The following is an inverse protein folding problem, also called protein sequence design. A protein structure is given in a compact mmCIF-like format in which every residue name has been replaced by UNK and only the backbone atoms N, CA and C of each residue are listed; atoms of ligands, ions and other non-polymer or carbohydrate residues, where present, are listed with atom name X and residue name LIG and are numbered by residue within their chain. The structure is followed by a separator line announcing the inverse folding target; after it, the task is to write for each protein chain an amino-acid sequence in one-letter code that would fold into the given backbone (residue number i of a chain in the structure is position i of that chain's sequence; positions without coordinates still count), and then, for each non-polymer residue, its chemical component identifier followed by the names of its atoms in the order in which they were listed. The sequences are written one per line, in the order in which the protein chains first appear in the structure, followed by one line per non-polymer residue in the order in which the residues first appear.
data_IF_619305529927
#
_entry.id   IF_619305529927
#
_cell.length_a   1.000
_cell.length_b   1.000
_cell.length_c   1.000
_cell.angle_alpha   90.00
_cell.angle_beta   90.00
_cell.angle_gamma   90.00
#
_symmetry.space_group_name_H-M   'P 1'
#
loop_
_entity.id
_entity.type
_entity.pdbx_description
1 polymer ?
#
# COMPACT_ATOMS: atom_id res chain seq x y z
N UNK A 1 1.35 23.67 -57.04
CA UNK A 1 1.88 22.58 -55.65
C UNK A 1 2.45 23.57 -54.73
N UNK A 2 3.32 24.92 -55.32
CA UNK A 2 4.37 25.44 -54.29
C UNK A 2 3.97 26.83 -53.69
N UNK A 3 2.51 27.10 -54.00
CA UNK A 3 2.14 28.44 -53.30
C UNK A 3 1.19 28.07 -51.74
N UNK A 4 1.13 27.21 -51.39
CA UNK A 4 0.01 26.94 -50.39
C UNK A 4 0.90 26.90 -49.19
N UNK A 5 2.47 26.41 -49.22
CA UNK A 5 3.20 26.32 -47.86
C UNK A 5 3.77 28.06 -47.31
N UNK A 6 3.64 28.83 -48.33
CA UNK A 6 3.84 30.14 -47.59
C UNK A 6 2.54 30.56 -46.91
N UNK A 7 1.57 30.23 -47.15
CA UNK A 7 0.21 30.88 -46.48
C UNK A 7 -0.36 30.15 -45.03
N UNK A 8 0.72 29.42 -44.09
CA UNK A 8 0.62 29.15 -42.98
C UNK A 8 1.71 29.92 -42.09
N UNK A 9 0.98 30.80 -41.10
CA UNK A 9 1.94 31.44 -40.08
C UNK A 9 2.86 30.36 -39.67
N UNK A 10 4.25 30.73 -39.64
CA UNK A 10 5.12 29.78 -38.92
C UNK A 10 5.54 30.01 -37.44
N UNK A 11 5.41 31.18 -36.84
CA UNK A 11 4.66 31.34 -35.94
C UNK A 11 3.94 31.57 -35.33
N UNK A 12 3.40 30.75 -34.41
CA UNK A 12 2.25 31.14 -33.06
C UNK A 12 2.60 32.49 -32.77
N UNK A 13 2.38 33.74 -33.07
CA UNK A 13 2.80 35.10 -32.30
C UNK A 13 1.81 34.94 -30.78
N UNK A 14 2.81 34.98 -29.89
CA UNK A 14 1.31 34.80 -29.10
C UNK A 14 1.19 36.91 -28.67
N UNK A 15 0.11 37.23 -28.36
CA UNK A 15 -0.65 38.16 -28.28
C UNK A 15 0.73 38.94 -27.00
N UNK A 16 0.69 38.61 -26.20
CA UNK A 16 2.01 38.83 -25.05
C UNK A 16 2.90 38.33 -24.78
N UNK A 17 4.16 39.03 -24.67
CA UNK A 17 5.28 38.23 -24.43
C UNK A 17 5.58 38.56 -22.43
N UNK A 18 5.55 37.38 -22.14
CA UNK A 18 6.53 37.81 -20.73
C UNK A 18 7.24 36.75 -20.09
N UNK A 19 8.01 37.50 -18.82
CA UNK A 19 8.95 36.75 -18.33
C UNK A 19 8.57 36.22 -16.67
N UNK A 20 8.94 34.98 -16.70
CA UNK A 20 8.86 34.51 -15.48
C UNK A 20 9.47 35.20 -14.10
N UNK A 21 9.11 35.92 -12.96
CA UNK A 21 9.46 36.64 -12.26
C UNK A 21 9.03 38.06 -12.47
N UNK A 22 9.10 38.64 -13.59
CA UNK A 22 8.98 39.67 -13.92
C UNK A 22 6.87 40.08 -13.81
N UNK A 23 6.90 41.49 -13.17
CA UNK A 23 5.47 42.48 -13.22
C UNK A 23 4.79 42.20 -14.56
N UNK A 24 3.73 42.08 -14.80
CA UNK A 24 2.34 42.04 -15.57
C UNK A 24 2.20 43.65 -16.08
N UNK A 25 3.20 43.62 -17.37
CA UNK A 25 3.16 45.24 -18.09
C UNK A 25 1.53 45.24 -18.28
N UNK A 26 0.78 44.34 -18.76
CA UNK A 26 -0.38 44.49 -19.68
C UNK A 26 -1.68 45.09 -18.92
N UNK A 27 -2.65 45.43 -19.41
CA UNK A 27 -4.26 45.24 -18.86
C UNK A 27 -4.56 43.85 -18.41
N UNK A 28 -5.18 43.47 -17.18
CA UNK A 28 -5.66 42.03 -16.92
C UNK A 28 -5.92 41.41 -18.11
N UNK A 29 -5.57 40.14 -18.00
CA UNK A 29 -5.69 38.72 -18.91
C UNK A 29 -6.38 38.14 -18.46
N UNK A 30 -8.02 37.56 -18.66
CA UNK A 30 -9.04 37.46 -18.46
C UNK A 30 -8.98 36.09 -19.38
N UNK A 31 -9.48 34.64 -18.89
CA UNK A 31 -9.60 33.78 -19.81
C UNK A 31 -10.41 33.65 -20.70
N UNK A 32 -10.47 33.69 -22.36
CA UNK A 32 -11.32 33.97 -23.44
C UNK A 32 -12.67 32.29 -23.55
N UNK A 33 -11.65 31.51 -23.23
CA UNK A 33 -12.37 30.11 -23.07
C UNK A 33 -11.71 29.34 -22.13
N UNK A 34 -12.88 28.01 -21.33
CA UNK A 34 -12.53 27.44 -20.95
C UNK A 34 -11.32 26.27 -21.21
N UNK A 35 -10.55 26.28 -20.28
CA UNK A 35 -9.49 25.30 -20.31
C UNK A 35 -9.02 24.58 -19.44
N UNK A 36 -8.07 23.25 -19.39
CA UNK A 36 -7.51 22.59 -18.72
C UNK A 36 -6.11 22.66 -18.15
N UNK A 37 -5.64 23.53 -17.20
CA UNK A 37 -4.17 23.34 -16.82
C UNK A 37 -3.59 21.89 -16.82
N UNK A 38 -2.62 21.62 -17.55
CA UNK A 38 -1.84 20.68 -17.50
C UNK A 38 -0.94 20.20 -16.35
N UNK A 39 -1.16 19.50 -15.56
CA UNK A 39 0.17 18.81 -14.83
C UNK A 39 1.61 18.63 -15.61
N UNK A 40 2.61 19.29 -14.69
CA UNK A 40 4.11 19.03 -15.61
C UNK A 40 4.51 17.50 -15.04
N UNK A 41 5.17 16.66 -16.45
CA UNK A 41 5.90 15.47 -16.15
C UNK A 41 6.66 14.95 -14.31
N UNK A 42 6.97 16.34 -13.84
CA UNK A 42 7.76 16.73 -13.14
C UNK A 42 7.02 15.75 -11.31
N UNK A 43 5.30 16.96 -12.16
CA UNK A 43 4.50 16.74 -10.47
C UNK A 43 3.63 15.70 -11.08
N UNK A 44 3.08 14.59 -12.38
CA UNK A 44 2.72 13.29 -12.07
C UNK A 44 3.70 12.78 -11.79
N UNK A 45 5.24 12.59 -11.88
CA UNK A 45 6.30 11.28 -11.49
C UNK A 45 6.33 11.84 -9.88
N UNK A 46 6.13 12.82 -9.56
CA UNK A 46 6.11 13.07 -7.66
C UNK A 46 4.38 12.68 -7.44
N UNK A 47 3.46 12.49 -7.99
CA UNK A 47 2.17 11.76 -7.22
C UNK A 47 2.69 10.39 -7.67
N UNK A 48 2.77 9.81 -8.53
CA UNK A 48 3.21 8.96 -8.34
C UNK A 48 4.23 8.07 -7.75
N UNK A 49 5.25 8.51 -7.15
CA UNK A 49 5.97 8.14 -6.17
C UNK A 49 5.47 8.50 -4.49
N UNK A 50 4.70 9.16 -5.01
CA UNK A 50 4.06 9.44 -3.53
C UNK A 50 2.77 8.27 -3.13
N UNK A 51 2.03 7.73 -4.21
CA UNK A 51 1.51 6.49 -4.39
C UNK A 51 2.30 5.16 -4.04
N UNK A 52 3.58 5.08 -4.75
CA UNK A 52 4.02 4.09 -4.54
C UNK A 52 4.73 4.17 -2.89
N UNK A 53 4.88 5.21 -2.56
CA UNK A 53 5.40 4.96 -0.72
C UNK A 53 4.55 4.94 -0.22
N UNK A 54 3.13 5.22 -0.24
CA UNK A 54 1.98 4.79 0.35
C UNK A 54 1.02 4.08 0.28
N UNK A 55 1.67 2.98 -0.59
CA UNK A 55 0.94 1.60 -1.34
C UNK A 55 0.72 0.78 0.24
N UNK A 56 -0.72 0.59 0.12
CA UNK A 56 -1.53 0.00 1.19
C UNK A 56 -0.69 -1.69 1.04
N UNK A 57 -0.56 -2.53 1.82
CA UNK A 57 -0.21 -3.70 1.85
C UNK A 57 -1.41 -4.65 2.32
N UNK A 58 -1.40 -5.59 1.47
CA UNK A 58 -2.99 -6.36 1.53
C UNK A 58 -2.55 -7.77 2.06
N UNK A 59 -3.21 -8.28 3.30
CA UNK A 59 -2.94 -9.43 3.61
C UNK A 59 -4.40 -10.60 3.67
N UNK A 60 -3.89 -11.41 3.50
CA UNK A 60 -5.79 -12.97 3.47
C UNK A 60 -5.42 -13.42 4.81
N UNK A 61 -6.42 -13.33 5.27
CA UNK A 61 -6.59 -14.25 6.47
C UNK A 61 -7.85 -15.16 6.17
N UNK A 62 -7.02 -16.89 6.15
CA UNK A 62 -7.97 -17.60 5.79
C UNK A 62 -7.69 -18.41 6.67
N UNK A 63 -9.52 -19.14 6.94
CA UNK A 63 -9.86 -20.07 8.33
C UNK A 63 -9.23 -21.70 7.53
N UNK A 64 -9.61 -21.67 6.03
CA UNK A 64 -9.38 -23.29 5.43
C UNK A 64 -7.62 -23.47 5.91
N UNK A 65 -6.95 -21.95 5.58
CA UNK A 65 -5.44 -22.17 5.90
C UNK A 65 -5.12 -22.25 6.86
N UNK A 66 -5.41 -22.00 7.94
CA UNK A 66 -5.84 -22.45 9.96
C UNK A 66 -6.10 -23.88 10.14
N UNK A 67 -6.75 -24.05 9.57
CA UNK A 67 -7.23 -25.63 9.86
C UNK A 67 -6.27 -26.44 9.10
N UNK A 68 -5.90 -26.58 8.37
CA UNK A 68 -5.09 -27.50 7.34
C UNK A 68 -3.51 -27.23 7.91
N UNK A 69 -3.50 -26.30 8.47
CA UNK A 69 -2.10 -25.83 9.24
C UNK A 69 -1.82 -26.75 10.48
N UNK A 70 -3.43 -26.84 11.24
CA UNK A 70 -3.36 -26.87 12.44
C UNK A 70 -3.38 -28.77 12.72
N UNK A 71 -4.36 -29.22 11.78
CA UNK A 71 -4.31 -30.64 11.32
C UNK A 71 -2.88 -32.02 10.40
N UNK A 72 -1.65 -30.48 9.77
CA UNK A 72 -0.84 -31.19 9.34
C UNK A 72 0.12 -30.90 10.15
N UNK A 73 0.09 -29.83 11.17
CA UNK A 73 0.94 -29.91 12.86
C UNK A 73 -0.06 -30.90 13.53
N UNK A 74 -0.88 -31.58 13.99
CA UNK A 74 -1.33 -32.84 14.64
C UNK A 74 -0.73 -33.65 14.05
N UNK A 75 -0.89 -34.10 12.79
CA UNK A 75 -0.37 -35.52 11.91
C UNK A 75 1.34 -35.64 12.09
N UNK A 76 1.56 -34.39 11.99
CA UNK A 76 3.65 -34.52 12.21
C UNK A 76 3.69 -34.70 13.55
N UNK A 77 3.03 -34.60 14.49
CA UNK A 77 3.77 -34.67 15.84
C UNK A 77 2.87 -36.05 16.72
N UNK A 78 1.71 -35.99 16.44
CA UNK A 78 0.87 -37.12 17.02
C UNK A 78 1.54 -38.91 17.63
N UNK A 79 2.83 -38.91 17.05
CA UNK A 79 3.69 -40.24 17.30
C UNK A 79 4.65 -39.90 17.86
N UNK A 80 5.04 -38.79 17.94
CA UNK A 80 6.63 -37.94 18.60
C UNK A 80 5.95 -37.28 19.65
N UNK A 81 4.72 -36.43 20.20
CA UNK A 81 4.43 -36.09 21.02
C UNK A 81 3.24 -36.83 22.29
N UNK A 82 3.04 -36.69 23.79
CA UNK A 82 2.09 -37.45 24.30
C UNK A 82 0.94 -36.22 23.81
N UNK A 83 -0.34 -37.25 23.83
CA UNK A 83 -1.84 -36.16 23.71
C UNK A 83 -1.46 -34.76 24.65
N UNK A 84 -1.33 -35.01 25.83
CA UNK A 84 -1.64 -33.50 26.44
C UNK A 84 -0.67 -32.12 26.08
N UNK A 85 0.66 -32.80 25.74
CA UNK A 85 1.22 -31.75 25.10
C UNK A 85 1.14 -31.23 23.88
N UNK A 86 0.63 -32.25 22.59
CA UNK A 86 0.25 -32.00 21.88
C UNK A 86 -0.96 -31.29 21.42
N UNK A 87 -1.68 -31.15 22.34
CA UNK A 87 -3.57 -30.60 23.12
C UNK A 87 -3.08 -28.90 23.21
N UNK A 88 -2.28 -28.27 24.10
CA UNK A 88 -1.35 -27.70 24.41
C UNK A 88 -1.20 -26.80 23.89
N UNK A 89 0.08 -27.53 22.66
CA UNK A 89 0.63 -27.29 21.21
C UNK A 89 -0.54 -26.52 20.61
N UNK A 90 -1.07 -27.37 20.11
CA UNK A 90 -2.63 -26.63 19.36
C UNK A 90 -3.58 -25.59 19.82
N UNK A 91 -3.73 -25.83 20.99
CA UNK A 91 -4.40 -24.40 21.67
C UNK A 91 -3.25 -23.01 21.79
N UNK A 92 -2.04 -23.45 21.64
CA UNK A 92 -1.23 -22.33 21.82
C UNK A 92 -1.69 -21.39 20.31
N UNK A 93 -1.29 -22.74 18.93
CA UNK A 93 -1.23 -21.84 17.76
C UNK A 93 -2.78 -21.54 17.32
N UNK A 94 -3.45 -21.87 17.59
CA UNK A 94 -5.07 -21.75 17.84
C UNK A 94 -5.12 -20.07 18.52
N UNK A 95 -4.69 -19.78 19.63
CA UNK A 95 -4.72 -18.85 20.26
C UNK A 95 -3.97 -17.35 19.76
N UNK A 96 -2.73 -17.97 18.83
CA UNK A 96 -2.26 -16.70 18.00
C UNK A 96 -2.03 -16.66 16.87
N UNK A 97 -2.87 -17.97 16.30
CA UNK A 97 -3.81 -17.37 15.21
C UNK A 97 -4.95 -16.23 15.24
N UNK A 98 -5.56 -16.48 16.50
CA UNK A 98 -6.77 -15.41 16.52
C UNK A 98 -6.03 -14.04 17.01
N UNK A 99 -4.94 -13.95 17.19
CA UNK A 99 -4.20 -12.69 17.32
C UNK A 99 -3.97 -12.09 16.01
N UNK A 100 -3.69 -12.95 15.03
CA UNK A 100 -2.80 -12.97 13.46
C UNK A 100 -1.07 -13.08 13.51
N UNK A 101 -1.00 -14.00 12.73
CA UNK A 101 0.80 -13.82 12.42
C UNK A 101 1.03 -13.38 11.03
N UNK A 102 1.41 -12.45 11.10
CA UNK A 102 2.02 -11.84 9.72
C UNK A 102 3.12 -12.68 8.88
N UNK A 103 2.58 -12.88 7.52
CA UNK A 103 4.22 -13.49 6.72
C UNK A 103 4.76 -12.07 6.82
N UNK A 104 6.35 -12.36 7.08
CA UNK A 104 7.35 -11.55 6.81
C UNK A 104 7.43 -11.06 5.16
N UNK A 105 7.10 -9.71 4.58
CA UNK A 105 7.41 -9.31 3.15
C UNK A 105 8.79 -8.55 3.19
N UNK A 106 9.82 -8.67 2.24
CA UNK A 106 10.81 -7.92 2.34
C UNK A 106 10.44 -6.50 2.04
N UNK A 107 10.86 -5.95 2.95
CA UNK A 107 11.24 -4.32 3.17
C UNK A 107 9.86 -3.26 3.45
N UNK A 108 9.74 -2.44 4.05
CA UNK A 108 8.67 -1.45 4.56
C UNK A 108 7.98 -2.04 5.31
N UNK A 109 8.23 -2.83 6.01
CA UNK A 109 6.94 -1.98 7.32
C UNK A 109 6.27 -0.95 7.31
N UNK A 110 5.70 -0.49 6.22
CA UNK A 110 4.12 0.62 6.39
C UNK A 110 3.70 0.07 8.08
N UNK A 111 3.42 0.94 8.48
CA UNK A 111 2.45 0.87 9.57
C UNK A 111 0.86 0.30 9.41
N UNK A 112 0.34 0.71 8.42
CA UNK A 112 -1.04 0.35 7.74
C UNK A 112 -1.09 -0.64 7.15
N UNK A 113 -2.09 -1.46 7.38
CA UNK A 113 -1.80 -2.87 6.18
C UNK A 113 -3.70 -3.13 6.41
N UNK A 114 -3.97 -3.76 5.27
CA UNK A 114 -5.51 -3.95 4.84
C UNK A 114 -5.26 -5.65 5.03
N UNK A 115 -6.19 -6.00 6.04
CA UNK A 115 -6.44 -7.42 5.87
C UNK A 115 -7.76 -7.81 5.22
N UNK A 116 -8.00 -9.02 4.95
CA UNK A 116 -8.91 -9.39 4.07
C UNK A 116 -9.03 -10.67 4.52
N UNK A 117 -10.58 -10.61 5.38
CA UNK A 117 -11.42 -12.02 5.70
C UNK A 117 -12.65 -12.22 5.45
N UNK A 118 -12.92 -13.36 4.66
CA UNK A 118 -14.40 -13.46 4.09
C UNK A 118 -14.77 -12.25 2.99
N UNK A 119 -14.03 -12.04 2.56
CA UNK A 119 -13.93 -10.60 1.18
C UNK A 119 -14.37 -9.69 1.97
N UNK A 120 -14.10 -9.26 3.22
CA UNK A 120 -14.31 -7.85 3.85
C UNK A 120 -13.12 -7.23 4.09
N UNK A 121 -12.70 -6.34 3.66
CA UNK A 121 -11.53 -5.60 3.54
C UNK A 121 -11.24 -4.98 4.67
N UNK A 122 -10.55 -4.69 6.08
CA UNK A 122 -10.29 -3.83 7.32
C UNK A 122 -9.11 -3.01 7.28
N UNK A 123 -8.90 -1.91 7.51
CA UNK A 123 -7.22 -1.47 7.83
C UNK A 123 -6.87 -2.20 9.43
N UNK A 124 -5.80 -2.07 9.36
CA UNK A 124 -5.17 -2.27 11.09
C UNK A 124 -3.55 -2.08 10.82
N UNK A 125 -3.44 -1.22 11.89
CA UNK A 125 -1.53 -1.19 11.89
C UNK A 125 -1.52 -2.71 12.35
N UNK A 126 0.31 -2.68 11.64
CA UNK A 126 0.77 -4.12 11.82
C UNK A 126 1.00 -4.55 12.79
N UNK A 127 1.49 -3.02 13.99
CA UNK A 127 1.74 -3.46 15.38
C UNK A 127 0.34 -4.18 16.08
N UNK A 128 -0.40 -4.31 15.48
CA UNK A 128 -1.54 -5.30 16.34
C UNK A 128 -1.76 -6.33 15.92
N UNK A 129 -0.50 -6.76 15.16
CA UNK A 129 -0.13 -8.31 14.72
C UNK A 129 1.35 -8.97 15.01
N UNK A 130 1.44 -10.29 15.23
CA UNK A 130 2.69 -10.86 15.39
C UNK A 130 3.27 -10.89 14.50
N UNK A 131 5.14 -11.05 14.37
CA UNK A 131 5.11 -11.13 13.49
C UNK A 131 5.77 -12.47 13.92
N UNK A 132 6.41 -13.94 13.02
CA UNK A 132 6.44 -14.93 13.34
C UNK A 132 7.27 -15.21 14.50
N UNK A 133 8.75 -14.85 14.50
CA UNK A 133 9.39 -14.23 15.89
C UNK A 133 8.81 -14.17 17.23
N UNK A 134 7.75 -13.10 16.79
CA UNK A 134 6.91 -12.90 18.73
C UNK A 134 6.37 -13.71 18.96
N UNK A 135 5.51 -14.21 17.87
CA UNK A 135 4.70 -15.90 17.99
C UNK A 135 5.38 -16.64 18.76
N UNK A 136 6.80 -17.11 18.21
CA UNK A 136 7.56 -18.29 18.29
C UNK A 136 7.72 -17.56 20.25
N UNK A 137 8.20 -16.69 20.22
CA UNK A 137 8.57 -16.18 21.75
C UNK A 137 7.50 -16.43 22.68
N UNK A 138 6.57 -15.80 22.32
CA UNK A 138 5.10 -15.97 22.62
C UNK A 138 4.52 -17.25 22.97
N UNK A 139 4.84 -18.44 22.24
CA UNK A 139 4.37 -19.88 22.20
C UNK A 139 5.98 -20.27 23.62
N UNK A 140 6.61 -20.02 23.46
CA UNK A 140 7.77 -20.65 24.21
C UNK A 140 7.24 -20.21 25.51
N UNK A 141 7.00 -18.81 26.23
CA UNK A 141 6.49 -18.12 27.47
C UNK A 141 5.69 -19.02 27.92
N UNK A 142 4.88 -19.38 27.36
CA UNK A 142 3.43 -20.05 27.58
C UNK A 142 3.52 -21.58 27.77
N UNK A 143 4.92 -22.36 27.06
CA UNK A 143 5.41 -23.14 27.53
C UNK A 143 6.05 -23.67 28.55
N UNK A 144 7.00 -22.70 28.85
CA UNK A 144 7.62 -22.42 30.28
C UNK A 144 6.85 -22.62 31.55
N UNK A 145 6.06 -21.27 31.46
CA UNK A 145 5.02 -21.56 32.62
C UNK A 145 4.00 -21.99 32.70
N UNK A 146 4.08 -23.28 31.83
CA UNK A 146 3.04 -24.73 31.58
C UNK A 146 3.77 -25.70 32.42
N UNK A 147 3.11 -26.48 33.09
CA UNK A 147 3.81 -27.96 34.40
C UNK A 147 3.32 -28.91 33.20
N UNK A 148 3.78 -28.51 31.93
CA UNK A 148 4.22 -29.88 30.93
C UNK A 148 5.80 -30.86 30.97
N UNK A 149 5.86 -32.05 30.35
CA UNK A 149 6.89 -32.45 30.15
C UNK A 149 7.85 -31.72 29.28
N UNK A 150 8.70 -32.32 28.72
CA UNK A 150 9.53 -32.26 27.57
C UNK A 150 9.59 -30.97 27.21
N UNK A 151 9.33 -30.06 27.47
CA UNK A 151 9.42 -28.35 27.32
C UNK A 151 9.96 -28.24 26.13
N UNK A 152 11.44 -28.35 25.98
CA UNK A 152 12.55 -28.07 25.07
C UNK A 152 11.61 -29.07 23.65
N UNK A 153 11.72 -29.52 23.86
CA UNK A 153 10.88 -30.90 22.72
C UNK A 153 9.61 -30.20 21.86
N UNK A 154 8.70 -29.67 22.79
CA UNK A 154 7.67 -28.75 22.50
C UNK A 154 7.90 -27.42 22.06
N UNK A 155 8.89 -26.81 22.45
CA UNK A 155 9.18 -25.30 21.96
C UNK A 155 9.96 -25.51 20.64
N UNK A 156 10.70 -26.86 20.14
CA UNK A 156 11.28 -27.39 18.94
C UNK A 156 9.92 -27.32 18.17
N UNK A 157 8.92 -28.53 18.35
CA UNK A 157 7.41 -28.63 16.80
C UNK A 157 6.51 -27.31 17.00
N UNK A 158 6.46 -26.64 18.01
CA UNK A 158 6.06 -25.29 17.70
C UNK A 158 6.75 -24.37 16.78
N UNK A 159 7.76 -24.37 17.58
CA UNK A 159 8.74 -23.48 16.83
C UNK A 159 9.20 -23.88 14.73
N UNK A 160 9.38 -25.11 14.68
CA UNK A 160 9.54 -25.53 13.12
C UNK A 160 7.95 -25.82 12.73
N UNK A 161 6.81 -26.12 13.11
CA UNK A 161 5.73 -25.90 12.51
C UNK A 161 4.66 -24.97 12.34
N UNK A 162 4.79 -23.82 13.89
CA UNK A 162 4.37 -22.46 13.54
C UNK A 162 4.40 -21.60 11.75
N UNK A 163 3.13 -21.28 11.40
CA UNK A 163 2.78 -20.84 9.76
C UNK A 163 2.14 -19.32 10.55
N UNK A 164 3.11 -18.42 9.29
CA UNK A 164 2.33 -17.23 9.25
C UNK A 164 0.40 -17.83 8.34
N UNK A 165 -0.38 -16.97 9.06
CA UNK A 165 -1.85 -17.09 9.30
C UNK A 165 -2.59 -16.01 8.37
N UNK A 166 -1.83 -14.36 8.37
CA UNK A 166 -2.03 -13.38 7.93
C UNK A 166 -0.95 -13.69 6.39
N UNK A 167 -1.39 -13.91 5.42
CA UNK A 167 -0.51 -14.00 4.00
C UNK A 167 -0.66 -12.83 3.14
N UNK A 168 0.30 -12.91 2.74
CA UNK A 168 0.67 -11.13 2.02
C UNK A 168 -0.14 -11.46 0.55
N UNK A 169 -0.65 -10.82 -0.27
CA UNK A 169 -1.42 -11.04 -0.82
C UNK A 169 -0.85 -9.91 -2.58
N UNK A 170 -0.11 -10.44 -2.58
CA UNK A 170 0.91 -9.61 -3.63
C UNK A 170 0.02 -9.05 -5.05
N UNK A 171 -1.44 -10.11 -5.56
CA UNK A 171 -1.92 -10.06 -6.37
C UNK A 171 -2.89 -8.40 -6.34
N UNK A 172 -3.43 -8.68 -5.32
CA UNK A 172 -4.31 -7.67 -4.34
C UNK A 172 -3.62 -6.56 -4.18
N UNK A 173 -2.36 -6.40 -3.69
CA UNK A 173 -1.37 -5.35 -3.86
C UNK A 173 -1.23 -4.55 -5.07
N UNK A 174 -0.29 -5.51 -6.00
CA UNK A 174 -0.48 -4.61 -7.10
C UNK A 174 -1.78 -3.86 -7.94
N UNK A 175 -2.88 -4.42 -7.92
CA UNK A 175 -3.81 -4.54 -8.91
C UNK A 175 -4.68 -3.38 -7.84
N UNK A 176 -4.42 -3.09 -6.18
CA UNK A 176 -5.02 -1.72 -6.06
C UNK A 176 -4.12 -0.73 -6.38
N UNK A 177 -2.35 -0.76 -6.35
CA UNK A 177 -1.97 0.04 -6.95
C UNK A 177 -1.86 0.70 -8.04
N UNK A 178 -1.80 -0.20 -9.04
CA UNK A 178 -1.87 -0.17 -10.48
C UNK A 178 -3.36 0.74 -10.58
N UNK A 179 -4.48 0.60 -10.06
CA UNK A 179 -5.70 1.32 -10.29
C UNK A 179 -5.33 2.92 -9.55
N UNK A 180 -5.00 2.94 -8.66
CA UNK A 180 -4.55 4.17 -7.94
C UNK A 180 -3.71 4.96 -8.98
N UNK A 181 -2.45 4.11 -9.14
CA UNK A 181 -1.62 5.05 -10.75
C UNK A 181 -2.29 5.47 -11.66
N UNK A 182 -3.36 4.87 -12.62
CA UNK A 182 -4.17 4.83 -13.20
C UNK A 182 -5.30 5.92 -13.53
N UNK A 183 -5.12 6.35 -12.04
CA UNK A 183 -6.27 7.09 -11.50
C UNK A 183 -5.59 8.81 -11.53
N UNK A 184 -4.34 8.78 -11.83
CA UNK A 184 -3.65 10.13 -11.69
C UNK A 184 -4.32 10.70 -13.10
N UNK A 185 -5.08 11.94 -12.61
CA UNK A 185 -5.16 12.92 -13.68
C UNK A 185 -4.70 13.92 -14.01
N UNK A 186 -4.56 13.84 -15.57
CA UNK A 186 -3.12 14.65 -16.18
C UNK A 186 -3.47 15.84 -16.07
N UNK A 187 -4.58 16.27 -15.36
CA UNK A 187 -4.70 17.96 -15.31
C UNK A 187 -5.16 18.31 -13.64
N UNK A 188 -4.72 19.62 -13.05
CA UNK A 188 -4.52 19.91 -11.87
C UNK A 188 -5.67 21.06 -11.79
N UNK A 189 -6.30 21.55 -12.71
CA UNK A 189 -7.29 22.82 -12.66
C UNK A 189 -8.06 23.00 -13.81
N UNK A 190 -9.06 24.05 -14.17
CA UNK A 190 -9.65 24.15 -14.91
C UNK A 190 -9.74 25.79 -14.76
N UNK A 191 -9.50 26.57 -15.83
CA UNK A 191 -9.66 28.22 -16.07
C UNK A 191 -10.99 28.02 -16.42
N UNK A 192 -12.21 28.94 -16.38
CA UNK A 192 -13.35 28.93 -16.75
C UNK A 192 -13.21 30.59 -17.77
N UNK A 193 -13.93 30.53 -18.77
CA UNK A 193 -14.38 31.88 -19.30
C UNK A 193 -14.72 32.65 -18.49
N UNK A 194 -13.95 34.19 -18.58
CA UNK A 194 -13.56 35.17 -17.87
C UNK A 194 -12.94 35.68 -16.51
N UNK A 195 -12.22 34.10 -15.98
CA UNK A 195 -11.62 34.13 -14.66
C UNK A 195 -10.49 34.93 -15.06
N UNK A 196 -10.12 35.41 -14.21
CA UNK A 196 -8.77 36.27 -14.08
C UNK A 196 -7.22 35.59 -13.85
N UNK A 197 -6.02 35.52 -15.12
CA UNK A 197 -5.67 34.42 -15.39
C UNK A 197 -4.34 35.23 -14.75
N UNK A 198 -4.23 36.66 -15.10
CA UNK A 198 -3.01 37.27 -14.26
C UNK A 198 -3.63 38.89 -14.64
N UNK A 199 -3.45 39.67 -13.64
CA UNK A 199 -3.11 41.11 -12.92
C UNK A 199 -2.97 42.41 -13.32
N UNK A 200 -3.01 43.04 -13.94
CA UNK A 200 -2.14 44.33 -14.00
C UNK A 200 -1.34 44.26 -13.04
N UNK A 201 0.53 44.19 -12.84
CA UNK A 201 1.27 45.03 -11.47
C UNK A 201 1.20 43.33 -10.97
N UNK A 202 0.51 42.29 -10.95
CA UNK A 202 0.85 41.03 -10.61
C UNK A 202 2.37 40.34 -11.02
N UNK A 203 2.75 39.72 -10.34
CA UNK A 203 4.09 38.81 -10.30
C UNK A 203 4.20 37.74 -11.31
N UNK A 204 4.14 37.39 -12.71
CA UNK A 204 4.36 36.05 -13.24
C UNK A 204 5.32 34.78 -12.29
N UNK A 205 4.60 34.12 -11.69
CA UNK A 205 5.14 32.98 -10.82
C UNK A 205 5.24 31.63 -11.52
N UNK A 206 4.45 31.53 -12.49
CA UNK A 206 4.30 29.96 -13.65
C UNK A 206 5.82 29.68 -13.63
#
# INVERSE_FOLDING_TARGET
ALIIVFAFPTKSSFKYEFTKGQFWKHENLISPMDFAIKKTEKEIRQEEKEIERNKKLFFKKDKAFETAALEEFRNANAEKTDSRSLNFAMETIKRLYAIGILQNTDGNAQNDIVVVENNVAQEYDADEFLSLRQATEEAQRNIEQSNLPNKDELIKIITEGLKANLRFDADMTAQVLNTQLQEITPNKGLVYTGELIIGKGAVSYT
#
